data_IF_745000886484
#
_entry.id   IF_745000886484
#
_cell.length_a   1.000
_cell.length_b   1.000
_cell.length_c   1.000
_cell.angle_alpha   90.00
_cell.angle_beta   90.00
_cell.angle_gamma   90.00
#
_symmetry.space_group_name_H-M   'P 1'
#
loop_
_entity.id
_entity.type
_entity.pdbx_description
1 polymer ?
#
# COMPACT_ATOMS: atom_id res chain seq x y z
N UNK A 1 -11.07 -5.25 -31.53
CA UNK A 1 -10.81 -5.13 -31.41
C UNK A 1 -10.79 -4.64 -30.09
N UNK A 2 -10.33 -5.12 -29.61
CA UNK A 2 -10.44 -4.36 -28.36
C UNK A 2 -9.66 -4.36 -28.15
N UNK A 3 -9.82 -3.53 -27.14
CA UNK A 3 -8.44 -2.24 -26.78
C UNK A 3 -8.20 -3.59 -25.34
N UNK A 4 -7.18 -3.11 -24.81
CA UNK A 4 -6.61 -3.59 -23.94
C UNK A 4 -7.27 -3.19 -22.75
N UNK A 5 -7.83 -3.38 -21.52
CA UNK A 5 -8.23 -2.43 -20.62
C UNK A 5 -6.82 -1.67 -19.96
N UNK A 6 -6.78 -0.45 -19.21
CA UNK A 6 -6.22 0.07 -18.65
C UNK A 6 -6.11 -1.03 -17.48
N UNK A 7 -4.94 -0.37 -16.54
CA UNK A 7 -4.44 -1.38 -15.72
C UNK A 7 -5.84 -1.13 -14.47
N UNK A 8 -6.48 -1.91 -13.74
CA UNK A 8 -7.17 -1.21 -13.02
C UNK A 8 -6.71 -1.24 -11.42
N UNK A 9 -6.78 -0.40 -10.60
CA UNK A 9 -5.97 -0.71 -9.65
C UNK A 9 -6.08 -2.20 -8.77
N UNK A 10 -7.03 -2.65 -9.31
CA UNK A 10 -7.10 -4.28 -8.38
C UNK A 10 -5.72 -4.85 -8.83
N UNK A 11 -5.24 -4.60 -9.85
CA UNK A 11 -4.06 -5.31 -10.62
C UNK A 11 -2.89 -5.39 -9.65
N UNK A 12 -2.67 -4.02 -8.37
CA UNK A 12 -1.72 -4.61 -7.81
C UNK A 12 -1.55 -5.39 -6.29
N UNK A 13 -0.70 -5.52 -5.80
CA UNK A 13 -0.57 -6.29 -4.42
C UNK A 13 -0.62 -5.22 -3.62
N UNK A 14 -1.69 -5.38 -2.67
CA UNK A 14 -1.95 -4.23 -1.77
C UNK A 14 -1.58 -4.58 -0.06
N UNK A 15 -0.72 -3.80 0.57
CA UNK A 15 -0.58 -4.00 1.80
C UNK A 15 -1.09 -2.71 2.31
N UNK A 16 -1.19 -3.16 3.42
CA UNK A 16 -1.99 -2.01 4.82
C UNK A 16 -0.97 -1.48 5.76
N UNK A 17 0.25 -0.60 5.43
CA UNK A 17 1.38 -0.02 6.29
C UNK A 17 0.58 0.19 7.44
N UNK A 18 0.99 -0.56 9.18
CA UNK A 18 0.19 0.17 10.16
C UNK A 18 1.31 -0.28 10.84
N UNK A 19 1.37 -0.38 12.45
CA UNK A 19 2.52 0.11 13.50
C UNK A 19 2.28 -1.91 14.02
N UNK A 20 2.41 -2.78 13.04
CA UNK A 20 2.41 -4.25 13.56
C UNK A 20 3.83 -5.13 13.84
N UNK A 21 4.16 -5.72 14.62
CA UNK A 21 5.15 -6.75 14.77
C UNK A 21 5.92 -7.47 13.18
N UNK A 22 4.85 -7.58 12.50
CA UNK A 22 4.77 -8.31 11.19
C UNK A 22 4.83 -7.78 10.22
N UNK A 23 5.13 -6.65 10.34
CA UNK A 23 4.72 -5.50 8.66
C UNK A 23 6.08 -5.78 8.04
N UNK A 24 7.05 -5.76 8.22
CA UNK A 24 8.41 -6.90 7.60
C UNK A 24 8.07 -7.71 6.71
N UNK A 25 7.82 -8.43 7.79
CA UNK A 25 7.05 -10.25 6.57
C UNK A 25 5.62 -10.01 6.06
N UNK A 26 4.91 -8.70 6.04
CA UNK A 26 3.97 -9.25 5.27
C UNK A 26 4.32 -8.21 3.89
N UNK A 27 5.13 -7.13 4.09
CA UNK A 27 5.48 -6.76 2.94
C UNK A 27 6.47 -6.99 1.97
N UNK A 28 7.12 -8.26 2.82
CA UNK A 28 8.41 -9.09 2.06
C UNK A 28 7.64 -10.08 0.88
N UNK A 29 6.33 -10.36 1.95
CA UNK A 29 5.84 -11.58 1.20
C UNK A 29 4.84 -10.77 0.42
N UNK A 30 4.49 -9.94 0.46
CA UNK A 30 3.81 -8.88 -0.70
C UNK A 30 4.66 -8.62 -1.97
N UNK A 31 5.66 -8.21 -1.71
CA UNK A 31 6.86 -7.91 -2.71
C UNK A 31 7.25 -9.17 -3.60
N UNK A 32 7.30 -10.61 -3.44
CA UNK A 32 7.40 -10.98 -3.85
C UNK A 32 5.96 -12.16 -4.99
N UNK A 33 5.27 -11.67 -3.86
CA UNK A 33 3.95 -12.02 -4.82
C UNK A 33 3.90 -11.48 -6.35
N UNK A 34 3.78 -9.58 -5.57
CA UNK A 34 3.98 -8.72 -7.00
C UNK A 34 4.78 -8.89 -7.90
N UNK A 35 6.12 -9.64 -7.33
CA UNK A 35 7.02 -9.97 -8.45
C UNK A 35 6.59 -10.99 -9.34
N UNK A 36 6.27 -12.13 -8.59
CA UNK A 36 5.66 -13.62 -9.33
C UNK A 36 4.71 -13.30 -10.49
N UNK A 37 3.64 -12.61 -9.68
CA UNK A 37 2.78 -11.98 -10.74
C UNK A 37 2.91 -10.99 -11.55
N UNK A 38 3.95 -10.65 -11.63
CA UNK A 38 4.14 -9.22 -12.54
C UNK A 38 3.16 -8.44 -12.17
N UNK A 39 3.06 -7.61 -11.18
CA UNK A 39 2.12 -6.52 -10.49
C UNK A 39 2.91 -5.58 -10.02
N UNK A 40 2.24 -4.54 -9.96
CA UNK A 40 2.77 -3.43 -8.99
C UNK A 40 2.46 -3.65 -7.46
N UNK A 41 3.49 -3.04 -6.30
CA UNK A 41 3.00 -3.42 -4.94
C UNK A 41 2.23 -2.17 -4.45
N UNK A 42 1.62 -2.14 -4.29
CA UNK A 42 0.51 -0.78 -3.33
C UNK A 42 0.85 -0.82 -1.84
N UNK A 43 1.64 0.28 -1.21
CA UNK A 43 1.32 -0.12 0.21
C UNK A 43 0.57 1.61 0.75
N UNK A 44 -0.39 1.24 1.74
CA UNK A 44 -1.53 1.85 1.81
C UNK A 44 -1.28 2.32 3.06
N UNK A 45 -1.27 3.48 3.61
CA UNK A 45 -1.03 4.01 5.10
C UNK A 45 -2.41 3.96 5.86
N UNK A 46 -2.13 3.36 7.18
CA UNK A 46 -2.97 2.72 7.86
C UNK A 46 -3.83 4.05 8.48
N UNK A 47 -5.49 4.50 8.15
CA UNK A 47 -6.40 5.15 8.46
C UNK A 47 -6.11 5.52 10.19
N UNK A 48 -5.46 6.76 10.44
CA UNK A 48 -5.54 6.99 12.06
C UNK A 48 -6.31 8.36 11.92
N UNK A 49 -6.51 8.73 13.13
CA UNK A 49 -7.60 9.55 13.22
C UNK A 49 -6.86 10.90 13.40
N UNK A 50 -7.40 12.26 12.83
CA UNK A 50 -6.60 13.21 12.21
C UNK A 50 -6.14 14.06 13.62
N UNK A 51 -6.54 13.41 15.00
CA UNK A 51 -6.02 14.45 15.92
C UNK A 51 -4.80 13.49 16.62
N UNK A 52 -4.76 12.50 15.96
CA UNK A 52 -3.73 11.51 16.71
C UNK A 52 -2.22 11.23 16.10
N UNK A 53 -1.46 12.67 16.04
CA UNK A 53 -0.94 12.98 15.59
C UNK A 53 0.60 12.16 16.13
N UNK A 54 0.43 11.33 17.27
CA UNK A 54 1.55 10.08 17.68
C UNK A 54 1.55 9.09 16.73
N UNK A 55 0.05 8.63 16.58
CA UNK A 55 -0.56 7.14 15.48
C UNK A 55 0.39 7.67 14.25
N UNK A 56 0.21 8.67 13.77
CA UNK A 56 0.31 9.52 12.48
C UNK A 56 1.75 9.37 12.34
N UNK A 57 2.90 9.78 13.13
CA UNK A 57 4.05 9.36 13.14
C UNK A 57 4.21 8.47 12.84
N UNK A 58 4.08 7.44 13.65
CA UNK A 58 4.26 5.93 13.73
C UNK A 58 4.05 5.45 12.31
N UNK A 59 2.81 5.81 11.73
CA UNK A 59 2.46 5.17 10.22
C UNK A 59 4.02 6.17 9.31
N UNK A 60 4.08 7.05 9.28
CA UNK A 60 4.70 7.66 8.75
C UNK A 60 5.98 6.85 8.73
N UNK A 61 6.41 6.70 10.03
CA UNK A 61 7.68 6.21 9.94
C UNK A 61 7.82 3.77 9.75
N UNK A 62 6.65 3.72 9.73
CA UNK A 62 6.21 2.05 9.55
C UNK A 62 6.17 2.61 7.64
N UNK A 63 5.80 3.37 7.00
CA UNK A 63 5.80 3.15 5.64
C UNK A 63 6.86 3.46 4.94
N UNK A 64 7.96 4.38 5.68
CA UNK A 64 9.51 4.06 5.29
C UNK A 64 10.37 3.13 5.26
N UNK A 65 9.93 2.07 6.25
CA UNK A 65 10.44 0.73 6.55
C UNK A 65 9.96 -0.08 5.88
N UNK A 66 8.53 -0.08 5.51
CA UNK A 66 8.08 -0.65 4.38
C UNK A 66 8.35 -0.71 2.74
N UNK A 67 8.59 0.91 2.22
CA UNK A 67 9.21 0.58 1.22
C UNK A 67 10.62 0.29 0.94
N UNK A 68 11.51 0.58 2.35
CA UNK A 68 12.99 0.20 2.34
C UNK A 68 12.73 -1.47 2.02
N UNK A 69 11.87 -2.01 2.87
CA UNK A 69 12.00 -3.59 2.71
C UNK A 69 11.62 -4.08 1.42
N UNK A 70 10.48 -3.21 0.28
CA UNK A 70 10.05 -3.61 -0.73
C UNK A 70 11.34 -3.58 -1.83
N UNK A 71 11.92 -2.33 -1.60
CA UNK A 71 12.87 -2.22 -2.60
C UNK A 71 13.63 -2.99 -2.66
N UNK A 72 14.57 -3.59 -1.40
CA UNK A 72 15.48 -4.76 -0.96
C UNK A 72 14.78 -6.07 -1.44
N UNK A 73 13.96 -6.40 -1.05
CA UNK A 73 13.13 -7.63 -1.86
C UNK A 73 13.06 -7.73 -2.67
N UNK A 74 12.12 -6.91 -3.66
CA UNK A 74 12.35 -7.24 -4.82
C UNK A 74 12.31 -5.46 -6.23
N UNK A 75 13.51 -5.43 -5.63
CA UNK A 75 14.35 -4.15 -7.03
C UNK A 75 13.16 -3.77 -8.07
N UNK A 76 13.08 -4.51 -8.70
CA UNK A 76 12.21 -4.56 -9.70
C UNK A 76 10.69 -4.15 -10.23
N UNK A 77 10.20 -4.69 -8.61
CA UNK A 77 8.71 -4.64 -8.52
C UNK A 77 8.31 -2.60 -8.66
N UNK A 78 7.62 -2.61 -8.99
CA UNK A 78 7.01 -0.99 -9.20
C UNK A 78 6.19 -0.93 -7.85
N UNK A 79 6.61 0.43 -6.89
CA UNK A 79 5.93 0.46 -5.49
C UNK A 79 5.43 1.57 -5.23
N UNK A 80 3.87 1.79 -5.32
CA UNK A 80 2.98 2.92 -4.92
C UNK A 80 2.62 2.64 -3.31
N UNK A 81 2.75 4.41 -2.98
CA UNK A 81 1.56 4.96 -1.67
C UNK A 81 0.91 5.48 -2.06
N UNK A 82 -0.08 4.47 -1.35
CA UNK A 82 -1.63 5.03 -1.92
C UNK A 82 -2.29 5.61 -0.12
N UNK A 83 -2.83 6.49 -0.24
CA UNK A 83 -3.72 6.78 1.19
C UNK A 83 -4.37 6.11 1.29
N UNK A 84 -5.25 5.81 2.37
CA UNK A 84 -6.27 5.26 2.89
C UNK A 84 -7.46 4.89 2.34
N UNK A 85 -7.91 4.22 1.81
CA UNK A 85 -8.96 3.71 0.77
C UNK A 85 -10.44 4.50 2.14
N UNK A 86 -10.53 5.60 1.28
CA UNK A 86 -11.95 6.05 1.84
C UNK A 86 -12.93 5.61 1.44
N UNK A 87 -13.82 5.10 1.63
CA UNK A 87 -14.97 5.10 0.67
C UNK A 87 -15.57 5.72 0.48
N UNK A 88 -16.13 5.59 -0.93
CA UNK A 88 -16.61 6.85 -1.11
C UNK A 88 -17.65 7.47 -0.36
N UNK A 89 -18.03 8.67 0.10
CA UNK A 89 -18.75 8.89 0.98
C UNK A 89 -20.11 9.27 0.24
N UNK A 90 -20.68 9.31 1.03
CA UNK A 90 -21.78 9.13 0.31
C UNK A 90 -21.91 10.71 0.38
N UNK A 91 -22.26 11.67 -0.12
CA UNK A 91 -22.16 12.45 -0.87
C UNK A 91 -23.44 13.04 0.12
N UNK A 92 -23.64 13.26 0.85
CA UNK A 92 -24.59 13.89 0.64
C UNK A 92 -24.58 15.13 0.99
N UNK A 93 -24.87 15.20 0.26
CA UNK A 93 -25.45 16.42 0.23
C UNK A 93 -26.36 16.59 0.37
N UNK A 94 -26.30 16.99 0.49
CA UNK A 94 -27.13 17.42 0.92
C UNK A 94 -27.53 17.65 0.60
#
# INVERSE_FOLDING_TARGET
MTSAPAPRPLDSVRVVVEDVPELDDLVREAAHRALESDRALELVEAAVPLRDHAARARVIRCMDEALDVARRTAPGVPVRVGSPIELPRPRHSP
#
